data_IF_928746950123
#
_entry.id   IF_928746950123
#
_cell.length_a   1.000
_cell.length_b   1.000
_cell.length_c   1.000
_cell.angle_alpha   90.00
_cell.angle_beta   90.00
_cell.angle_gamma   90.00
#
_symmetry.space_group_name_H-M   'P 1'
#
loop_
_entity.id
_entity.type
_entity.pdbx_description
1 polymer ?
#
# COMPACT_ATOMS: atom_id res chain seq x y z
N UNK A 1 -17.42 -28.53 -13.82
CA UNK A 1 -18.13 -27.37 -15.00
C UNK A 1 -17.09 -25.76 -14.73
N UNK A 2 -17.01 -25.72 -16.38
CA UNK A 2 -16.64 -24.24 -16.65
C UNK A 2 -17.66 -23.59 -16.87
N UNK A 3 -18.14 -22.63 -15.98
CA UNK A 3 -19.28 -21.78 -16.40
C UNK A 3 -19.04 -20.68 -17.85
N UNK A 4 -20.52 -20.35 -18.50
CA UNK A 4 -19.85 -19.80 -19.86
C UNK A 4 -19.24 -18.61 -19.76
N UNK A 5 -19.43 -17.93 -18.48
CA UNK A 5 -18.89 -16.59 -18.07
C UNK A 5 -17.23 -16.97 -18.10
N UNK A 6 -16.41 -17.75 -18.55
CA UNK A 6 -15.01 -17.97 -18.44
C UNK A 6 -14.30 -18.00 -19.83
N UNK A 7 -15.76 -18.11 -20.82
CA UNK A 7 -15.27 -19.15 -22.28
C UNK A 7 -15.24 -17.96 -23.09
N UNK A 8 -14.04 -17.46 -23.71
CA UNK A 8 -13.71 -16.31 -24.46
C UNK A 8 -12.14 -16.26 -24.61
N UNK A 9 -12.16 -15.14 -24.96
CA UNK A 9 -10.50 -14.57 -25.42
C UNK A 9 -10.19 -14.18 -24.04
N UNK A 10 -9.68 -14.42 -23.07
CA UNK A 10 -9.02 -14.19 -21.99
C UNK A 10 -7.65 -13.37 -21.90
N UNK A 11 -6.68 -13.49 -22.93
CA UNK A 11 -5.73 -12.58 -23.03
C UNK A 11 -5.03 -11.27 -22.43
N UNK A 12 -6.46 -10.78 -22.21
CA UNK A 12 -6.22 -9.24 -22.08
C UNK A 12 -6.52 -9.02 -20.72
N UNK A 13 -7.54 -10.12 -20.04
CA UNK A 13 -7.62 -10.28 -18.70
C UNK A 13 -6.66 -10.61 -17.93
N UNK A 14 -5.79 -11.72 -18.67
CA UNK A 14 -3.98 -12.20 -18.04
C UNK A 14 -2.93 -10.91 -18.17
N UNK A 15 -3.25 -10.28 -18.80
CA UNK A 15 -2.01 -8.72 -19.15
C UNK A 15 -2.05 -8.28 -17.91
N UNK A 16 -0.51 -7.81 -18.27
CA UNK A 16 0.17 -7.14 -17.14
C UNK A 16 0.09 -5.39 -17.39
N UNK A 17 -0.99 -4.83 -16.41
CA UNK A 17 -0.67 -3.46 -16.77
C UNK A 17 0.58 -2.82 -16.10
N UNK A 18 0.57 -1.52 -16.33
CA UNK A 18 1.83 -0.39 -15.18
C UNK A 18 1.28 0.25 -14.72
N UNK A 19 0.91 0.33 -13.51
CA UNK A 19 0.14 1.32 -12.39
C UNK A 19 1.21 2.12 -11.61
N UNK A 20 1.17 3.44 -11.94
CA UNK A 20 1.86 4.70 -11.33
C UNK A 20 0.88 5.15 -10.40
N UNK A 21 1.54 5.40 -8.72
CA UNK A 21 1.53 5.94 -7.25
C UNK A 21 2.16 7.03 -6.76
N UNK A 22 1.98 8.06 -6.55
CA UNK A 22 2.72 9.20 -6.20
C UNK A 22 2.66 8.78 -4.46
N UNK A 23 3.71 8.59 -3.82
CA UNK A 23 3.89 8.15 -2.19
C UNK A 23 3.55 9.80 -1.70
N UNK A 24 3.51 10.87 -2.16
CA UNK A 24 3.64 12.45 -1.58
C UNK A 24 2.44 12.12 -0.45
N UNK A 25 2.91 12.63 0.45
CA UNK A 25 1.74 12.66 1.56
C UNK A 25 0.87 11.72 1.85
N UNK A 26 1.20 10.84 1.39
CA UNK A 26 0.31 9.32 1.70
C UNK A 26 0.99 8.53 2.94
N UNK A 27 0.17 7.88 3.63
CA UNK A 27 0.52 7.16 4.85
C UNK A 27 0.89 6.03 4.40
N UNK A 28 2.08 5.40 4.58
CA UNK A 28 2.72 4.38 4.01
C UNK A 28 1.71 2.84 4.39
N UNK A 29 1.37 2.75 5.34
CA UNK A 29 0.71 1.40 5.69
C UNK A 29 -0.62 1.33 4.94
N UNK A 30 -1.22 2.48 4.48
CA UNK A 30 -2.63 2.15 3.47
C UNK A 30 -2.35 1.95 2.38
N UNK A 31 -0.94 2.95 2.07
CA UNK A 31 -0.48 2.77 0.74
C UNK A 31 0.34 1.47 0.17
N UNK A 32 0.99 1.12 1.12
CA UNK A 32 1.65 -0.61 0.65
C UNK A 32 0.41 -1.41 1.04
N UNK A 33 -0.77 -1.45 1.68
CA UNK A 33 -1.94 -2.37 1.38
C UNK A 33 -2.48 -2.22 0.11
N UNK A 34 -2.79 -0.94 -0.46
CA UNK A 34 -3.02 -1.17 -2.00
C UNK A 34 -2.24 -1.54 -2.92
N UNK A 35 -0.93 -1.03 -3.07
CA UNK A 35 0.30 -1.64 -3.79
C UNK A 35 0.05 -3.19 -3.81
N UNK A 36 -0.05 -3.85 -2.27
CA UNK A 36 0.01 -5.27 -2.34
C UNK A 36 -1.52 -5.76 -3.29
N UNK A 37 -2.44 -5.59 -2.80
CA UNK A 37 -3.76 -5.93 -3.51
C UNK A 37 -3.22 -5.64 -5.09
N UNK A 38 -2.97 -5.10 -5.67
CA UNK A 38 -2.65 -4.70 -6.92
C UNK A 38 -1.60 -5.68 -7.49
N UNK A 39 -0.36 -5.68 -6.56
CA UNK A 39 0.57 -6.54 -6.84
C UNK A 39 -0.01 -8.35 -7.18
N UNK A 40 -0.67 -8.36 -6.12
CA UNK A 40 -1.71 -10.01 -6.09
C UNK A 40 -2.37 -10.35 -7.15
N UNK A 41 -2.72 -8.98 -8.08
CA UNK A 41 -4.16 -9.44 -9.09
C UNK A 41 -5.52 -9.23 -8.69
N UNK A 42 -5.74 -9.08 -6.93
CA UNK A 42 -6.85 -9.14 -6.72
C UNK A 42 -8.03 -8.02 -7.28
N UNK A 43 -7.61 -7.02 -7.72
CA UNK A 43 -8.35 -6.06 -8.02
C UNK A 43 -8.85 -6.34 -9.41
N UNK A 44 -8.77 -7.62 -10.02
CA UNK A 44 -9.02 -8.14 -11.18
C UNK A 44 -10.09 -9.27 -10.87
N UNK A 45 -11.17 -9.27 -11.65
CA UNK A 45 -11.90 -10.54 -11.17
C UNK A 45 -12.05 -10.99 -11.66
N UNK A 46 -10.90 -11.94 -12.22
CA UNK A 46 -10.48 -12.92 -12.47
C UNK A 46 -9.11 -13.70 -11.46
N UNK A 47 -9.24 -12.91 -10.15
CA UNK A 47 -7.93 -13.27 -9.26
C UNK A 47 -8.38 -15.02 -9.38
N UNK A 48 -7.13 -15.39 -9.08
CA UNK A 48 -6.98 -16.80 -8.60
C UNK A 48 -5.77 -17.00 -7.51
N UNK A 49 -5.70 -17.55 -6.55
CA UNK A 49 -4.24 -17.54 -5.62
C UNK A 49 -3.22 -18.15 -6.20
N UNK A 50 -3.60 -19.76 -7.46
CA UNK A 50 -2.46 -20.32 -7.68
C UNK A 50 -1.95 -19.42 -9.08
N UNK A 51 -2.96 -18.75 -9.58
CA UNK A 51 -2.79 -18.16 -10.91
C UNK A 51 -2.16 -16.44 -10.41
N UNK A 52 -0.85 -16.71 -11.15
CA UNK A 52 -0.21 -15.28 -11.74
C UNK A 52 -0.78 -14.26 -12.17
N UNK A 53 -1.63 -13.49 -12.08
CA UNK A 53 -2.45 -12.38 -12.48
C UNK A 53 -2.35 -11.28 -12.28
N UNK A 54 -1.23 -10.37 -11.46
CA UNK A 54 -0.34 -9.44 -10.78
C UNK A 54 0.08 -8.86 -11.68
N UNK A 55 -0.23 -7.25 -11.23
CA UNK A 55 0.59 -6.08 -12.46
C UNK A 55 1.71 -5.37 -11.71
N UNK A 56 2.05 -4.49 -12.43
CA UNK A 56 3.37 -3.85 -12.47
C UNK A 56 2.46 -2.66 -11.91
N UNK A 57 3.55 -2.23 -10.77
CA UNK A 57 3.39 -0.93 -10.20
C UNK A 57 4.51 -0.37 -9.60
N UNK A 58 4.33 1.24 -10.03
CA UNK A 58 5.80 2.26 -10.19
C UNK A 58 5.42 3.53 -8.92
N UNK A 59 5.88 3.47 -8.10
CA UNK A 59 6.04 4.47 -6.97
C UNK A 59 6.84 4.93 -7.36
N UNK A 60 6.45 6.41 -6.89
CA UNK A 60 6.89 8.08 -7.19
C UNK A 60 7.52 8.83 -5.99
N UNK A 61 8.04 9.46 -5.75
CA UNK A 61 8.36 10.07 -4.31
C UNK A 61 8.62 9.67 -3.04
N UNK A 62 9.13 8.80 -3.30
CA UNK A 62 9.45 7.39 -1.87
C UNK A 62 9.45 8.39 -0.82
N UNK A 63 10.00 8.98 -1.39
CA UNK A 63 11.17 10.06 0.12
C UNK A 63 9.73 10.95 0.98
N UNK A 64 8.62 11.04 0.28
CA UNK A 64 7.72 11.65 1.02
C UNK A 64 6.35 11.22 1.90
N UNK A 65 7.08 9.75 1.64
CA UNK A 65 5.87 9.21 2.49
C UNK A 65 6.19 9.59 3.99
N UNK A 66 4.99 9.41 4.45
CA UNK A 66 4.24 9.80 5.92
C UNK A 66 4.03 8.46 6.69
N UNK A 67 4.24 8.91 8.32
CA UNK A 67 3.45 7.57 9.35
C UNK A 67 2.98 9.16 9.74
N UNK A 68 1.99 7.77 10.35
CA UNK A 68 0.96 8.60 11.48
C UNK A 68 1.58 8.63 13.49
N UNK A 69 1.37 10.01 13.47
CA UNK A 69 2.02 10.17 15.12
C UNK A 69 3.42 9.88 15.10
N UNK A 70 3.51 9.53 16.36
CA UNK A 70 5.69 9.34 17.25
C UNK A 70 6.42 8.26 16.35
N UNK A 71 5.14 7.47 15.28
CA UNK A 71 5.65 6.22 14.52
C UNK A 71 7.32 6.01 13.89
N UNK A 72 7.73 7.28 13.44
CA UNK A 72 8.68 7.59 12.72
C UNK A 72 10.09 7.40 13.48
N UNK A 73 9.56 7.83 14.77
CA UNK A 73 10.57 7.70 15.96
C UNK A 73 11.12 6.49 16.76
N UNK A 74 9.98 5.45 16.57
CA UNK A 74 9.68 4.59 17.82
C UNK A 74 9.89 3.05 16.56
N UNK A 75 9.67 3.54 15.38
CA UNK A 75 10.12 1.91 14.33
C UNK A 75 11.29 1.86 14.23
N UNK A 76 11.73 0.48 14.38
CA UNK A 76 13.02 0.09 14.50
C UNK A 76 13.34 -1.36 13.61
N UNK A 77 14.36 -0.78 12.33
CA UNK A 77 14.41 -2.01 11.77
C UNK A 77 15.27 -3.09 11.90
N UNK A 78 14.96 -4.70 11.86
CA UNK A 78 16.07 -5.28 12.78
C UNK A 78 16.33 -6.24 11.78
N UNK A 79 17.60 -6.91 11.39
CA UNK A 79 18.28 -7.59 10.94
C UNK A 79 19.37 -8.71 11.77
N UNK A 80 19.41 -9.80 11.52
CA UNK A 80 20.35 -10.76 11.91
C UNK A 80 21.19 -11.81 11.00
N UNK A 81 22.28 -11.82 10.49
CA UNK A 81 23.24 -12.68 10.75
C UNK A 81 23.43 -13.93 10.78
N UNK A 82 22.34 -14.45 12.09
CA UNK A 82 22.30 -16.10 12.32
C UNK A 82 23.62 -16.12 13.34
N UNK A 83 24.63 -15.05 13.16
CA UNK A 83 25.95 -15.35 14.06
C UNK A 83 25.74 -14.28 15.61
N UNK A 84 26.38 -15.04 16.43
CA UNK A 84 26.18 -14.17 17.64
C UNK A 84 26.59 -12.73 17.88
N UNK A 85 25.91 -12.12 18.02
CA UNK A 85 26.40 -10.43 17.82
C UNK A 85 25.98 -9.99 16.87
N UNK A 86 25.54 -10.64 15.66
CA UNK A 86 24.99 -9.93 14.16
C UNK A 86 23.67 -9.51 14.12
N UNK A 87 22.96 -8.67 15.24
CA UNK A 87 21.92 -8.26 15.29
C UNK A 87 22.09 -6.62 15.18
N UNK A 88 21.38 -6.10 14.11
CA UNK A 88 21.37 -4.89 13.09
C UNK A 88 20.41 -4.31 13.13
N UNK A 89 20.78 -3.11 14.06
CA UNK A 89 18.97 -2.13 13.88
C UNK A 89 19.31 -0.62 13.22
N UNK A 90 18.41 -0.13 12.72
CA UNK A 90 18.55 1.13 11.95
C UNK A 90 17.03 1.26 12.27
N UNK A 91 17.36 2.73 12.90
CA UNK A 91 15.72 3.71 12.92
C UNK A 91 14.54 4.09 11.76
N UNK A 92 13.78 4.35 11.69
CA UNK A 92 13.07 4.47 10.73
C UNK A 92 13.38 5.80 9.88
N UNK A 93 13.73 6.82 10.75
CA UNK A 93 14.46 8.40 10.17
C UNK A 93 15.84 7.94 9.35
N UNK A 94 16.55 7.22 9.92
CA UNK A 94 18.04 6.41 9.49
C UNK A 94 17.56 6.29 8.09
N UNK A 95 16.88 5.49 7.90
CA UNK A 95 16.60 4.30 6.67
C UNK A 95 15.90 5.31 5.86
N UNK A 96 15.09 6.09 6.13
CA UNK A 96 14.20 7.15 5.62
C UNK A 96 15.31 8.02 4.38
N UNK A 97 16.33 8.71 5.16
CA UNK A 97 17.93 9.26 4.90
C UNK A 97 18.27 8.46 3.98
N UNK A 98 18.52 7.21 3.99
CA UNK A 98 20.09 6.37 3.16
C UNK A 98 19.44 5.82 2.02
N UNK A 99 17.36 5.26 2.67
CA UNK A 99 17.31 4.04 1.66
C UNK A 99 15.46 4.52 1.63
N UNK A 100 15.04 5.37 1.29
CA UNK A 100 13.53 5.72 1.40
C UNK A 100 13.03 4.69 0.29
N UNK A 101 13.15 4.06 -0.56
CA UNK A 101 12.87 2.87 -1.29
C UNK A 101 12.51 1.26 -0.73
N UNK A 102 13.34 0.75 0.35
CA UNK A 102 13.58 0.22 1.59
C UNK A 102 12.05 0.29 2.43
N UNK A 103 11.78 1.47 2.67
CA UNK A 103 10.95 1.72 3.88
C UNK A 103 9.50 0.89 3.24
N UNK A 104 8.83 1.65 1.90
CA UNK A 104 8.04 0.79 1.28
C UNK A 104 8.22 -0.42 0.72
N UNK A 105 9.18 -0.80 0.69
CA UNK A 105 9.70 -2.16 -0.17
C UNK A 105 9.33 -3.10 1.05
N UNK A 106 9.99 -2.59 2.15
CA UNK A 106 9.82 -3.74 3.66
C UNK A 106 8.12 -3.52 3.92
N UNK A 107 7.33 -2.39 4.17
CA UNK A 107 5.81 -2.24 4.23
C UNK A 107 5.27 -3.16 3.05
N UNK A 108 5.67 -3.46 1.66
CA UNK A 108 4.65 -4.34 0.74
C UNK A 108 4.96 -5.38 0.92
N UNK A 109 6.41 -6.05 1.12
CA UNK A 109 6.64 -7.38 1.34
C UNK A 109 6.45 -8.11 2.42
N UNK A 110 5.76 -7.09 3.82
CA UNK A 110 4.88 -7.37 4.88
C UNK A 110 3.59 -7.62 4.77
N UNK A 111 2.86 -6.93 3.43
CA UNK A 111 1.45 -7.19 3.41
C UNK A 111 1.14 -8.24 2.40
N UNK A 112 2.55 -8.98 1.67
CA UNK A 112 2.27 -10.63 0.92
C UNK A 112 2.41 -11.36 1.76
N UNK A 113 1.71 -12.80 1.18
CA UNK A 113 1.47 -14.38 1.28
C UNK A 113 2.98 -14.71 1.46
N UNK A 114 3.53 -15.68 2.01
CA UNK A 114 4.94 -15.52 2.78
C UNK A 114 4.51 -16.88 1.89
N UNK A 115 4.76 -17.36 0.66
CA UNK A 115 5.14 -18.11 0.01
C UNK A 115 6.51 -17.90 -1.35
N UNK A 116 6.18 -18.77 -2.26
CA UNK A 116 7.73 -18.59 -3.66
C UNK A 116 7.05 -17.60 -4.01
N UNK A 117 5.67 -17.10 -4.77
CA UNK A 117 5.50 -16.16 -5.24
C UNK A 117 5.97 -14.67 -5.19
N UNK A 118 6.16 -14.48 -3.58
CA UNK A 118 6.02 -13.22 -3.41
C UNK A 118 7.24 -12.40 -3.55
N UNK A 119 8.49 -13.25 -4.04
CA UNK A 119 9.50 -12.71 -4.57
C UNK A 119 9.42 -12.17 -5.95
N UNK A 120 8.54 -12.60 -6.76
CA UNK A 120 8.27 -12.36 -8.26
C UNK A 120 7.07 -11.07 -8.01
N UNK A 121 6.58 -11.29 -7.21
CA UNK A 121 5.39 -9.89 -7.11
C UNK A 121 6.07 -9.04 -6.37
N UNK A 122 7.32 -8.78 -5.56
CA UNK A 122 8.14 -7.66 -5.68
C UNK A 122 9.17 -7.40 -6.05
N UNK A 123 9.20 -8.16 -7.12
CA UNK A 123 9.92 -7.69 -8.48
C UNK A 123 9.23 -7.12 -9.25
N UNK A 124 8.07 -7.14 -9.39
CA UNK A 124 7.02 -6.03 -10.04
C UNK A 124 7.06 -4.42 -9.45
N UNK A 125 7.32 -4.17 -7.83
CA UNK A 125 7.11 -3.39 -7.91
C UNK A 125 8.43 -2.21 -7.75
N UNK A 126 8.32 -1.69 -8.65
CA UNK A 126 9.21 -0.27 -8.79
C UNK A 126 9.09 0.87 -8.09
N UNK A 127 10.37 1.15 -7.43
CA UNK A 127 10.60 2.68 -6.28
C UNK A 127 11.14 3.65 -6.82
N UNK A 128 10.81 5.03 -6.87
CA UNK A 128 11.80 5.78 -7.68
C UNK A 128 11.64 6.82 -6.42
N UNK A 129 12.80 7.34 -5.79
CA UNK A 129 12.81 8.42 -4.81
C UNK A 129 12.34 10.17 -5.28
N UNK A 130 12.35 10.03 -6.52
CA UNK A 130 11.89 10.78 -6.99
C UNK A 130 10.61 10.97 -7.97
N UNK A 131 10.19 12.01 -8.46
CA UNK A 131 9.46 12.62 -9.80
C UNK A 131 9.59 11.42 -11.21
N UNK A 132 10.67 11.95 -11.19
CA UNK A 132 11.15 11.37 -12.34
C UNK A 132 11.72 10.21 -12.70
N UNK A 133 11.04 9.77 -13.61
CA UNK A 133 10.74 8.28 -14.10
C UNK A 133 11.59 8.11 -15.74
N UNK A 134 12.30 7.38 -15.96
CA UNK A 134 12.62 7.23 -17.10
C UNK A 134 11.92 6.73 -18.07
N UNK A 135 12.05 6.88 -19.48
CA UNK A 135 11.52 7.12 -20.93
C UNK A 135 10.75 6.13 -21.00
N UNK A 136 11.43 4.76 -20.67
CA UNK A 136 10.96 3.39 -20.77
C UNK A 136 9.97 2.84 -19.95
N UNK A 137 9.77 3.61 -19.17
CA UNK A 137 8.61 3.07 -17.65
C UNK A 137 7.63 4.55 -18.31
N UNK A 138 7.97 5.34 -18.64
CA UNK A 138 6.57 6.96 -18.80
C UNK A 138 5.78 6.14 -19.83
N UNK A 139 6.65 5.59 -21.13
CA UNK A 139 6.07 4.69 -21.99
C UNK A 139 4.98 3.69 -21.93
N UNK A 140 4.94 2.96 -21.01
CA UNK A 140 4.18 1.62 -20.04
C UNK A 140 3.10 1.86 -19.79
N UNK A 141 3.00 3.06 -18.63
CA UNK A 141 2.00 3.21 -17.52
C UNK A 141 0.96 3.62 -18.69
N UNK A 142 0.04 2.39 -17.80
CA UNK A 142 -1.63 2.27 -18.34
C UNK A 142 -2.38 3.35 -17.80
N UNK A 143 -1.91 3.39 -15.95
CA UNK A 143 -3.14 3.88 -15.41
C UNK A 143 -2.19 5.06 -14.64
N UNK A 144 -2.84 6.32 -14.14
CA UNK A 144 -1.52 7.11 -13.34
C UNK A 144 -2.83 7.48 -11.52
N UNK A 145 -2.68 7.25 -10.51
CA UNK A 145 -2.99 7.14 -9.65
C UNK A 145 -2.54 8.35 -8.49
N UNK A 146 -2.66 9.21 -9.44
CA UNK A 146 -2.02 10.71 -8.62
C UNK A 146 -3.64 11.31 -7.94
N UNK A 147 -5.08 10.56 -8.08
CA UNK A 147 -6.02 11.59 -7.35
C UNK A 147 -6.86 10.30 -6.61
N UNK A 148 -6.42 9.45 -6.40
CA UNK A 148 -6.86 7.71 -5.94
C UNK A 148 -6.92 7.97 -4.35
N UNK A 149 -6.80 8.71 -3.84
CA UNK A 149 -7.29 9.25 -2.22
C UNK A 149 -7.27 10.75 -2.04
N UNK A 150 -8.08 11.27 -1.92
CA UNK A 150 -8.47 12.65 -1.11
C UNK A 150 -7.51 13.01 0.05
N UNK A 151 -6.62 13.40 -0.50
CA UNK A 151 -5.53 13.86 0.97
C UNK A 151 -6.67 14.05 2.11
N UNK A 152 -6.25 13.20 2.85
CA UNK A 152 -7.14 13.29 4.26
C UNK A 152 -7.40 14.88 4.94
N UNK A 153 -8.24 15.40 4.72
CA UNK A 153 -8.68 16.90 5.17
C UNK A 153 -8.20 17.12 6.51
N UNK A 154 -7.80 16.17 7.32
CA UNK A 154 -8.21 15.52 8.41
C UNK A 154 -7.09 15.90 9.62
N UNK A 155 -5.67 16.37 8.71
CA UNK A 155 -4.43 17.18 9.68
C UNK A 155 -4.62 18.49 10.07
N UNK A 156 -5.75 19.54 9.89
CA UNK A 156 -5.29 20.43 9.61
C UNK A 156 -6.99 20.77 10.28
N UNK A 157 -8.25 20.21 9.82
CA UNK A 157 -9.08 20.49 10.29
C UNK A 157 -9.83 19.96 11.63
N UNK A 158 -9.61 20.40 12.92
CA UNK A 158 -10.49 19.87 14.06
C UNK A 158 -12.10 19.11 13.53
N UNK A 159 -12.36 18.58 13.86
CA UNK A 159 -13.70 18.20 14.61
C UNK A 159 -15.15 19.21 13.99
N UNK A 160 -14.97 20.40 14.40
CA UNK A 160 -15.22 21.86 13.99
C UNK A 160 -15.76 21.99 12.50
N UNK A 161 -15.26 21.65 11.56
CA UNK A 161 -15.47 21.62 10.07
C UNK A 161 -16.51 20.83 9.10
N UNK A 162 -16.81 19.37 10.15
CA UNK A 162 -17.82 18.78 9.70
C UNK A 162 -19.63 19.24 9.94
N UNK A 163 -19.76 20.33 10.53
CA UNK A 163 -21.40 20.30 10.44
C UNK A 163 -21.83 19.72 11.88
N UNK A 164 -21.21 18.75 12.60
CA UNK A 164 -21.89 18.58 13.88
C UNK A 164 -22.39 19.36 15.26
N UNK A 165 -23.46 19.50 14.96
CA UNK A 165 -23.68 20.18 16.54
C UNK A 165 -23.56 19.21 17.55
N UNK A 166 -23.10 20.12 18.55
CA UNK A 166 -22.81 19.36 20.00
C UNK A 166 -24.49 18.71 20.22
N UNK A 167 -25.14 18.27 20.83
CA UNK A 167 -26.09 18.32 21.71
C UNK A 167 -25.42 18.20 23.18
N UNK A 168 -26.13 18.80 23.97
CA UNK A 168 -25.90 19.09 25.60
C UNK A 168 -25.25 18.77 26.06
N UNK A 169 -25.18 16.94 26.16
CA UNK A 169 -24.71 16.11 26.88
C UNK A 169 -23.22 15.62 26.62
N UNK A 170 -22.59 16.49 25.64
CA UNK A 170 -20.98 16.51 25.70
C UNK A 170 -20.29 14.91 25.37
N UNK A 171 -20.53 13.93 25.05
CA UNK A 171 -20.53 13.33 24.30
C UNK A 171 -20.86 12.09 23.29
N UNK A 172 -20.03 11.18 22.33
CA UNK A 172 -21.05 10.46 21.36
C UNK A 172 -21.74 9.04 22.11
N UNK A 173 -23.39 9.39 21.61
CA UNK A 173 -24.22 8.24 22.13
C UNK A 173 -24.11 6.91 21.14
N UNK A 174 -23.51 6.26 21.62
CA UNK A 174 -23.29 4.60 20.87
C UNK A 174 -24.86 4.05 21.31
N UNK A 175 -25.37 3.90 20.70
CA UNK A 175 -26.59 2.59 20.02
C UNK A 175 -25.98 1.69 20.75
N UNK A 176 -26.01 1.14 22.15
CA UNK A 176 -25.93 -0.66 21.78
C UNK A 176 -27.20 -1.09 21.83
N UNK A 177 -26.91 -1.54 20.00
CA UNK A 177 -28.26 -2.85 19.65
C UNK A 177 -28.28 -3.57 20.43
N UNK A 178 -28.79 -3.83 21.53
CA UNK A 178 -29.68 -5.24 22.10
C UNK A 178 -29.38 -6.34 21.48
N UNK A 179 -28.42 -7.34 21.35
CA UNK A 179 -28.24 -8.68 21.06
C UNK A 179 -28.83 -9.28 22.38
N UNK A 180 -30.41 -9.55 22.00
CA UNK A 180 -31.25 -9.97 23.13
C UNK A 180 -30.60 -11.56 22.79
N UNK A 181 -30.77 -12.37 23.37
CA UNK A 181 -31.06 -13.83 24.28
C UNK A 181 -32.13 -14.34 23.75
N UNK A 182 -32.79 -15.13 22.30
CA UNK A 182 -33.53 -15.89 22.56
C UNK A 182 -33.59 -17.08 22.13
#
# INVERSE_FOLDING_TARGET
MVGSHTIGNTSLAFSRAWHSVDAKDRVLGRLAGRIALTLMGKHKPIYDPAADCGDYVVVKNATKVLTTGDKANQIVYRNHTTYPGGLKEISFNRLKATKPDEIIRKAVSGMLPKNSTRKHLLDRLLIFNDETLPDSINGNITKDYLNGDKVLPQADKGWKAIGGRRGPEGGPRWHKSSFGRA
#
